data_IF_283428626569
#
_entry.id   IF_283428626569
#
_cell.length_a   1.000
_cell.length_b   1.000
_cell.length_c   1.000
_cell.angle_alpha   90.00
_cell.angle_beta   90.00
_cell.angle_gamma   90.00
#
_symmetry.space_group_name_H-M   'P 1'
#
loop_
_entity.id
_entity.type
_entity.pdbx_description
1 polymer ?
#
# COMPACT_ATOMS: atom_id res chain seq x y z
N UNK A 1 -48.56 26.25 48.32
CA UNK A 1 -47.81 25.93 46.76
C UNK A 1 -46.33 26.67 47.07
N UNK A 2 -45.08 26.38 46.38
CA UNK A 2 -44.23 26.45 46.88
C UNK A 2 -43.26 27.30 46.87
N UNK A 3 -41.85 26.95 47.28
CA UNK A 3 -40.25 28.34 47.56
C UNK A 3 -39.86 28.43 46.40
N UNK A 4 -39.29 29.56 46.51
CA UNK A 4 -37.46 29.74 46.04
C UNK A 4 -37.31 29.73 45.08
N UNK A 5 -35.96 30.79 44.74
CA UNK A 5 -34.77 30.86 44.30
C UNK A 5 -33.93 31.22 43.43
N UNK A 6 -33.14 32.63 43.53
CA UNK A 6 -32.04 33.07 42.88
C UNK A 6 -31.58 33.17 41.15
N UNK A 7 -31.21 34.22 40.77
CA UNK A 7 -29.74 34.39 40.05
C UNK A 7 -29.88 35.49 39.61
N UNK A 8 -28.73 36.08 39.35
CA UNK A 8 -26.85 36.57 39.03
C UNK A 8 -26.40 37.42 38.83
N UNK A 9 -25.45 37.99 39.12
CA UNK A 9 -24.28 38.84 38.68
C UNK A 9 -23.60 39.01 38.05
N UNK A 10 -23.34 40.43 37.27
CA UNK A 10 -22.39 41.16 36.15
C UNK A 10 -21.01 41.22 36.96
N UNK A 11 -19.89 40.84 36.12
CA UNK A 11 -18.56 41.78 36.17
C UNK A 11 -17.53 41.46 35.00
N UNK A 12 -17.58 43.02 34.47
CA UNK A 12 -15.98 42.68 33.02
C UNK A 12 -15.17 43.17 34.02
N UNK A 13 -14.21 42.86 33.31
CA UNK A 13 -12.71 43.91 33.57
C UNK A 13 -11.42 43.36 32.23
N UNK A 14 -10.76 44.82 31.75
CA UNK A 14 -10.33 44.71 30.21
C UNK A 14 -8.88 44.60 31.02
N UNK A 15 -8.01 43.93 30.15
CA UNK A 15 -6.49 44.35 30.18
C UNK A 15 -6.32 44.17 28.34
N UNK A 16 -5.43 45.41 28.32
CA UNK A 16 -4.81 46.08 27.12
C UNK A 16 -3.75 45.32 25.69
N UNK A 17 -3.40 46.27 25.13
CA UNK A 17 -2.69 45.61 23.64
C UNK A 17 -1.55 45.46 23.45
N UNK A 18 -1.20 44.61 23.04
CA UNK A 18 0.17 44.61 22.35
C UNK A 18 0.79 43.79 21.29
N UNK A 19 0.88 44.07 19.99
CA UNK A 19 1.76 43.08 19.09
C UNK A 19 1.79 41.52 18.94
N UNK A 20 0.94 41.86 17.63
CA UNK A 20 1.11 40.43 16.03
C UNK A 20 1.13 39.28 16.87
N UNK A 21 0.78 38.34 16.48
CA UNK A 21 0.08 38.00 14.74
C UNK A 21 -1.01 37.00 15.03
N UNK A 22 -1.70 37.60 14.06
CA UNK A 22 -3.23 36.12 13.70
C UNK A 22 -2.58 35.57 13.23
N UNK A 23 -2.71 34.22 13.75
CA UNK A 23 -2.56 32.84 13.14
C UNK A 23 -4.10 32.23 12.83
N UNK A 24 -4.59 32.53 11.50
CA UNK A 24 -6.48 32.28 11.14
C UNK A 24 -6.37 30.76 11.41
N UNK A 25 -7.64 30.39 12.26
CA UNK A 25 -8.11 29.15 12.13
C UNK A 25 -8.25 28.01 11.18
N UNK A 26 -7.63 27.73 10.48
CA UNK A 26 -7.76 26.60 9.63
C UNK A 26 -7.51 25.09 10.60
N UNK A 27 -9.04 24.53 10.70
CA UNK A 27 -8.84 23.33 11.67
C UNK A 27 -8.53 22.05 10.74
N UNK A 28 -7.20 21.98 11.50
CA UNK A 28 -6.01 20.62 10.79
C UNK A 28 -6.62 19.23 11.83
N UNK A 29 -7.85 18.75 12.13
CA UNK A 29 -8.10 17.77 12.73
C UNK A 29 -7.75 16.94 11.82
N UNK A 30 -6.45 15.98 12.25
CA UNK A 30 -5.83 14.84 11.39
C UNK A 30 -4.47 15.19 11.24
N UNK A 31 -3.33 15.45 12.19
CA UNK A 31 -2.01 15.92 11.75
C UNK A 31 -1.20 15.42 13.40
N UNK A 32 -2.43 15.13 14.70
CA UNK A 32 -2.04 15.08 15.92
C UNK A 32 -1.88 13.62 16.55
N UNK A 33 -2.37 12.70 15.90
CA UNK A 33 -2.17 11.06 16.33
C UNK A 33 -1.11 10.41 15.34
N UNK A 34 -0.17 11.11 14.57
CA UNK A 34 0.61 10.31 13.75
C UNK A 34 2.30 10.65 14.48
N UNK A 35 1.99 10.98 15.62
CA UNK A 35 3.46 11.75 16.66
C UNK A 35 3.75 10.67 18.02
N UNK A 36 3.97 9.05 17.85
CA UNK A 36 4.04 8.52 18.93
C UNK A 36 4.74 7.11 18.77
N UNK A 37 5.94 6.78 18.77
CA UNK A 37 7.38 7.52 19.70
C UNK A 37 7.96 6.94 18.89
N UNK A 38 9.54 7.58 19.03
CA UNK A 38 10.54 6.85 18.29
C UNK A 38 11.82 7.17 19.74
N UNK A 39 11.51 6.22 20.57
CA UNK A 39 12.76 6.31 21.64
C UNK A 39 12.38 4.80 22.20
N UNK A 40 13.65 3.70 22.19
CA UNK A 40 14.21 3.32 22.90
C UNK A 40 13.66 1.73 23.67
N UNK A 41 14.59 0.64 22.96
CA UNK A 41 14.42 -0.67 24.23
C UNK A 41 13.39 -1.14 25.30
N UNK A 42 12.07 -1.57 24.40
CA UNK A 42 12.38 -3.46 24.93
C UNK A 42 11.18 -3.90 24.21
N UNK A 43 11.25 -5.26 24.19
CA UNK A 43 10.37 -6.34 23.60
C UNK A 43 9.11 -6.47 23.99
N UNK A 44 7.83 -5.68 23.33
CA UNK A 44 6.55 -6.09 24.50
C UNK A 44 5.93 -5.64 22.64
N UNK A 45 5.00 -7.52 23.02
CA UNK A 45 4.06 -7.56 21.66
C UNK A 45 3.10 -6.75 21.32
N UNK A 46 2.57 -5.72 22.40
CA UNK A 46 1.60 -4.80 22.47
C UNK A 46 1.98 -4.11 21.68
N UNK A 47 2.86 -3.57 21.28
CA UNK A 47 3.48 -2.44 20.11
C UNK A 47 3.50 -3.10 18.77
N UNK A 48 3.66 -4.27 18.51
CA UNK A 48 3.67 -5.31 17.13
C UNK A 48 1.69 -5.04 16.69
N UNK A 49 0.83 -5.51 17.83
CA UNK A 49 -0.43 -5.67 18.15
C UNK A 49 -0.89 -4.53 17.25
N UNK A 50 -0.38 -3.33 18.38
CA UNK A 50 -0.89 -1.68 17.71
C UNK A 50 -0.68 -1.39 16.62
N UNK A 51 0.47 -1.42 15.78
CA UNK A 51 1.05 -1.30 14.22
C UNK A 51 0.45 -1.79 13.48
N UNK A 52 -0.07 -3.19 13.27
CA UNK A 52 -0.88 -4.05 13.03
C UNK A 52 -2.57 -3.22 13.18
N UNK A 53 -2.77 -3.19 14.21
CA UNK A 53 -4.34 -2.52 14.48
C UNK A 53 -4.04 -1.02 13.64
N UNK A 54 -3.10 -0.24 13.24
CA UNK A 54 -3.04 1.31 12.96
C UNK A 54 -2.25 1.36 12.02
N UNK A 55 -1.99 0.52 11.35
CA UNK A 55 -0.97 -0.05 10.00
C UNK A 55 -2.29 0.10 8.96
N UNK A 56 -2.25 1.10 7.43
CA UNK A 56 -2.77 0.19 6.41
C UNK A 56 -2.06 -1.05 5.79
N UNK A 57 -3.52 -1.63 4.81
CA UNK A 57 -3.20 -2.98 4.78
C UNK A 57 -3.24 -2.87 3.20
N UNK A 58 -1.22 -1.68 2.77
CA UNK A 58 -1.27 -0.96 1.53
C UNK A 58 -0.09 -1.46 1.04
N UNK A 59 0.81 -2.03 -0.28
CA UNK A 59 2.22 -2.07 -0.49
C UNK A 59 1.86 -1.43 -1.96
N UNK A 60 3.25 -0.91 -2.13
CA UNK A 60 4.15 -0.46 -3.69
C UNK A 60 5.07 -1.22 -3.55
N UNK A 61 5.29 -1.70 -4.87
CA UNK A 61 6.64 -2.48 -5.02
C UNK A 61 6.89 -2.13 -6.72
N UNK A 62 8.12 -2.31 -7.20
CA UNK A 62 8.36 -1.98 -8.77
C UNK A 62 9.84 -2.83 -8.65
N UNK A 63 10.23 -3.15 -9.48
CA UNK A 63 11.81 -3.49 -9.88
C UNK A 63 12.59 -2.19 -9.64
N UNK A 64 13.53 -2.53 -8.85
CA UNK A 64 14.52 -1.97 -8.97
C UNK A 64 15.61 -2.44 -10.20
N UNK A 65 15.82 -2.85 -11.19
CA UNK A 65 16.54 -3.20 -11.81
C UNK A 65 15.73 -3.96 -12.98
N UNK A 66 16.26 -4.55 -14.24
CA UNK A 66 15.96 -5.10 -15.73
C UNK A 66 16.29 -6.66 -15.05
N UNK A 67 14.47 -6.94 -14.96
CA UNK A 67 14.80 -8.27 -15.06
C UNK A 67 14.51 -9.30 -16.43
N UNK A 68 15.93 -10.44 -16.58
CA UNK A 68 15.86 -11.15 -17.89
C UNK A 68 14.42 -12.04 -17.35
N UNK A 69 13.54 -13.03 -18.39
CA UNK A 69 11.97 -13.73 -17.83
C UNK A 69 13.22 -15.31 -18.15
N UNK A 70 13.45 -16.26 -17.37
CA UNK A 70 13.72 -17.42 -17.89
C UNK A 70 12.95 -18.55 -17.30
N UNK A 71 11.77 -18.48 -16.76
CA UNK A 71 10.87 -19.59 -17.16
C UNK A 71 9.62 -19.81 -17.20
N UNK A 72 8.74 -20.53 -17.93
CA UNK A 72 7.26 -20.28 -17.22
C UNK A 72 7.10 -20.77 -15.48
N UNK A 73 6.00 -19.80 -14.76
CA UNK A 73 6.10 -19.57 -13.47
C UNK A 73 6.90 -19.31 -12.58
N UNK A 74 7.84 -18.46 -13.13
CA UNK A 74 8.48 -17.83 -12.43
C UNK A 74 8.06 -16.72 -11.52
N UNK A 75 8.08 -16.34 -10.16
CA UNK A 75 7.66 -15.33 -9.83
C UNK A 75 8.78 -13.89 -9.80
N UNK A 76 7.92 -13.04 -10.02
CA UNK A 76 8.36 -11.63 -10.17
C UNK A 76 8.20 -11.54 -8.90
N UNK A 77 9.70 -11.07 -8.60
CA UNK A 77 10.05 -10.45 -7.26
C UNK A 77 10.60 -8.73 -7.67
N UNK A 78 9.64 -8.17 -6.92
CA UNK A 78 9.75 -6.45 -7.05
C UNK A 78 10.69 -5.96 -5.88
N UNK A 79 11.64 -6.24 -5.87
CA UNK A 79 12.82 -5.79 -4.67
C UNK A 79 12.77 -4.14 -3.90
N UNK A 80 12.03 -3.40 -4.90
CA UNK A 80 12.13 -2.16 -4.18
C UNK A 80 10.86 -2.13 -4.11
N UNK A 81 10.78 -1.57 -2.55
CA UNK A 81 9.20 -1.84 -1.99
C UNK A 81 9.13 0.03 -1.60
N UNK A 82 8.24 0.79 -2.02
CA UNK A 82 8.31 1.85 -1.91
C UNK A 82 7.02 2.30 -0.76
N UNK A 83 6.18 1.48 -0.46
CA UNK A 83 4.87 1.58 0.48
C UNK A 83 4.89 0.19 1.15
N UNK A 84 4.87 -0.19 2.11
CA UNK A 84 4.28 -1.24 3.05
C UNK A 84 3.69 -1.27 4.26
N UNK A 85 2.48 -1.15 4.12
CA UNK A 85 1.82 -0.59 5.29
C UNK A 85 1.61 -2.04 5.72
N UNK A 86 1.48 -2.56 6.87
CA UNK A 86 1.13 -4.26 7.60
C UNK A 86 2.28 -4.65 7.13
N UNK A 87 3.40 -4.41 6.56
CA UNK A 87 4.46 -5.10 6.56
C UNK A 87 3.98 -6.34 5.25
N UNK A 88 3.29 -6.40 4.61
CA UNK A 88 2.60 -7.32 4.30
C UNK A 88 3.09 -7.70 2.81
N UNK A 89 3.48 -7.16 2.26
CA UNK A 89 4.52 -7.48 0.99
C UNK A 89 5.76 -7.71 1.55
N UNK A 90 6.53 -9.05 0.68
CA UNK A 90 7.46 -9.42 1.13
C UNK A 90 8.65 -8.86 -0.37
N UNK A 91 9.82 -8.70 -0.04
CA UNK A 91 10.24 -7.93 -1.67
C UNK A 91 11.18 -8.65 -1.60
N UNK A 92 11.88 -9.99 -0.90
CA UNK A 92 12.55 -10.74 -1.21
C UNK A 92 12.31 -12.45 -1.87
N UNK A 93 10.74 -12.24 -1.53
CA UNK A 93 9.82 -13.24 -2.14
C UNK A 93 9.18 -12.95 -3.35
N UNK A 94 8.51 -11.44 -3.65
CA UNK A 94 7.80 -11.32 -4.71
C UNK A 94 5.60 -11.67 -4.17
N UNK A 95 5.89 -11.91 -2.25
CA UNK A 95 4.85 -12.30 -1.79
C UNK A 95 4.19 -11.33 -1.31
N UNK A 96 2.60 -11.12 -1.59
CA UNK A 96 1.77 -10.82 -0.56
C UNK A 96 1.35 -11.35 0.34
N UNK A 97 1.28 -11.11 1.90
CA UNK A 97 0.60 -12.19 2.71
C UNK A 97 -0.88 -11.60 2.98
N UNK A 98 -1.76 -11.64 2.74
CA UNK A 98 -2.93 -11.18 3.51
C UNK A 98 -2.88 -10.92 5.25
N UNK A 99 -2.73 -10.45 5.67
CA UNK A 99 -2.91 -10.08 7.75
C UNK A 99 -4.16 -10.19 8.04
N UNK A 100 -5.36 -9.93 7.11
CA UNK A 100 -6.67 -10.02 7.65
C UNK A 100 -7.48 -10.12 6.48
N UNK A 101 -8.81 -11.28 6.77
CA UNK A 101 -9.31 -11.22 5.71
C UNK A 101 -10.46 -10.15 5.37
N UNK A 102 -10.76 -10.01 4.08
CA UNK A 102 -11.59 -8.67 4.00
C UNK A 102 -11.21 -8.68 2.03
N UNK A 103 -11.72 -7.64 1.64
CA UNK A 103 -11.95 -6.95 0.50
C UNK A 103 -10.48 -6.73 -0.31
N UNK A 104 -9.57 -6.63 -1.17
CA UNK A 104 -8.37 -6.45 -2.10
C UNK A 104 -8.67 -6.20 -3.52
N UNK A 105 -7.67 -4.81 -3.55
CA UNK A 105 -7.53 -4.42 -4.75
C UNK A 105 -6.04 -4.89 -5.18
N UNK A 106 -5.96 -5.16 -6.01
CA UNK A 106 -4.56 -5.40 -6.83
C UNK A 106 -4.26 -5.27 -8.11
N UNK A 107 -3.13 -4.05 -8.07
CA UNK A 107 -2.68 -3.62 -9.86
C UNK A 107 -1.56 -4.16 -9.85
N UNK A 108 -0.95 -4.51 -11.05
CA UNK A 108 0.28 -4.43 -11.49
C UNK A 108 0.66 -4.01 -12.85
N UNK A 109 2.10 -4.03 -13.73
CA UNK A 109 1.82 -4.05 -14.68
C UNK A 109 3.67 -4.20 -15.10
N UNK A 110 4.00 -4.59 -16.24
CA UNK A 110 5.01 -5.09 -16.77
C UNK A 110 5.52 -4.47 -18.25
N UNK A 111 6.55 -3.69 -18.08
CA UNK A 111 7.28 -3.17 -19.38
C UNK A 111 7.96 -4.27 -20.06
N UNK A 112 7.29 -5.02 -21.14
CA UNK A 112 8.03 -5.92 -21.61
C UNK A 112 9.33 -5.02 -22.99
N UNK A 113 10.31 -5.77 -23.34
CA UNK A 113 11.32 -5.30 -24.37
C UNK A 113 10.85 -5.29 -25.62
N UNK A 114 10.96 -4.44 -26.78
CA UNK A 114 10.56 -4.55 -28.00
C UNK A 114 10.80 -6.03 -29.01
N UNK A 115 9.44 -6.27 -29.65
CA UNK A 115 9.64 -7.87 -30.45
C UNK A 115 9.65 -8.58 -29.17
N UNK A 116 9.21 -8.90 -28.13
CA UNK A 116 9.25 -9.70 -27.39
C UNK A 116 7.63 -10.01 -26.65
N UNK A 117 7.22 -10.66 -26.04
CA UNK A 117 5.90 -10.56 -25.29
C UNK A 117 6.14 -11.76 -23.66
N UNK A 118 5.52 -11.18 -23.42
CA UNK A 118 5.43 -11.72 -21.69
C UNK A 118 4.05 -11.93 -20.73
N UNK A 119 2.99 -12.85 -20.87
CA UNK A 119 2.07 -12.80 -20.24
C UNK A 119 2.04 -12.81 -18.79
N UNK A 120 1.66 -11.99 -17.90
CA UNK A 120 2.01 -12.16 -16.36
C UNK A 120 0.51 -12.61 -15.58
N UNK A 121 0.54 -13.35 -14.70
CA UNK A 121 -0.84 -14.33 -13.88
C UNK A 121 -0.55 -13.33 -12.35
N UNK A 122 -1.90 -12.57 -11.94
CA UNK A 122 -1.31 -12.54 -10.44
C UNK A 122 -2.45 -13.93 -10.23
N UNK A 123 -1.61 -14.91 -9.21
CA UNK A 123 -2.04 -15.63 -8.15
C UNK A 123 -1.90 -15.70 -7.05
N UNK A 124 -3.31 -16.15 -6.79
CA UNK A 124 -3.50 -16.65 -4.78
C UNK A 124 -2.89 -18.11 -4.91
N UNK A 125 -3.05 -18.43 -3.63
CA UNK A 125 -2.97 -19.84 -2.97
C UNK A 125 -3.88 -20.15 -3.30
N UNK A 126 -4.98 -20.08 -3.80
CA UNK A 126 -5.89 -21.10 -4.25
C UNK A 126 -6.22 -21.18 -5.55
N UNK A 127 -6.27 -19.80 -7.11
CA UNK A 127 -6.20 -19.93 -7.75
C UNK A 127 -5.94 -18.60 -8.73
N UNK A 128 -5.92 -18.68 -10.14
CA UNK A 128 -5.27 -17.68 -11.04
C UNK A 128 -6.68 -16.17 -10.93
N UNK A 129 -6.35 -15.22 -10.37
CA UNK A 129 -7.04 -13.97 -10.04
C UNK A 129 -6.86 -12.96 -11.83
N UNK A 130 -6.59 -12.87 -12.13
CA UNK A 130 -6.19 -12.36 -13.74
C UNK A 130 -5.13 -12.45 -14.79
N UNK A 131 -5.11 -12.01 -15.16
CA UNK A 131 -3.87 -12.16 -16.43
C UNK A 131 -3.65 -10.77 -17.32
N UNK A 132 -2.40 -10.45 -17.78
CA UNK A 132 -2.35 -9.36 -18.74
C UNK A 132 -1.20 -9.81 -19.77
N UNK A 133 -1.49 -9.39 -20.84
CA UNK A 133 -0.45 -9.77 -22.05
C UNK A 133 0.42 -8.69 -22.07
N UNK A 134 1.95 -8.10 -22.12
CA UNK A 134 2.72 -7.08 -22.60
C UNK A 134 3.58 -7.67 -23.66
N UNK A 135 3.45 -6.66 -24.72
CA UNK A 135 4.39 -6.50 -25.80
C UNK A 135 4.25 -5.94 -26.99
N UNK A 136 5.29 -5.41 -27.78
CA UNK A 136 5.23 -4.57 -28.69
C UNK A 136 6.28 -5.04 -29.84
N UNK A 137 5.90 -4.24 -30.90
CA UNK A 137 6.60 -4.46 -32.33
C UNK A 137 7.59 -3.11 -32.33
N UNK A 138 8.73 -3.50 -32.78
CA UNK A 138 9.77 -2.25 -32.88
C UNK A 138 9.79 -1.30 -31.73
N UNK A 139 9.29 -1.54 -30.42
CA UNK A 139 9.09 -0.28 -29.64
C UNK A 139 8.61 -1.27 -28.47
N UNK A 140 9.35 -1.32 -26.95
CA UNK A 140 8.87 -2.19 -25.78
C UNK A 140 7.43 -1.70 -25.64
N UNK A 141 6.76 -2.89 -24.91
CA UNK A 141 5.12 -2.80 -25.16
C UNK A 141 4.64 -3.35 -23.68
N UNK A 142 3.86 -2.83 -22.84
CA UNK A 142 3.11 -2.65 -21.42
C UNK A 142 1.99 -3.25 -21.60
N UNK A 143 2.08 -3.98 -20.36
CA UNK A 143 0.12 -4.43 -20.13
C UNK A 143 0.14 -4.08 -18.60
N UNK A 144 -0.86 -4.15 -18.22
CA UNK A 144 -1.26 -3.86 -16.98
C UNK A 144 -3.14 -3.96 -16.47
N UNK A 145 -3.01 -4.59 -15.40
CA UNK A 145 -4.74 -5.12 -15.06
C UNK A 145 -4.41 -5.02 -13.67
N UNK A 146 -6.08 -4.47 -13.38
CA UNK A 146 -6.40 -4.18 -12.33
C UNK A 146 -7.64 -5.63 -11.48
N UNK A 147 -7.54 -6.02 -10.21
CA UNK A 147 -8.65 -7.07 -9.63
C UNK A 147 -8.79 -6.82 -8.68
N UNK A 148 -10.28 -6.90 -8.49
CA UNK A 148 -10.62 -6.81 -6.65
C UNK A 148 -11.45 -8.28 -6.40
N UNK A 149 -10.87 -8.80 -5.29
CA UNK A 149 -10.61 -10.00 -4.85
C UNK A 149 -11.02 -9.89 -3.00
N UNK A 150 -11.83 -11.03 -3.08
CA UNK A 150 -11.86 -11.64 -1.58
C UNK A 150 -10.47 -12.38 -0.84
N UNK A 151 -9.77 -12.12 -0.44
CA UNK A 151 -8.61 -13.26 0.43
C UNK A 151 -9.41 -13.09 2.15
N UNK A 152 -8.53 -14.24 2.34
CA UNK A 152 -8.84 -14.79 3.89
C UNK A 152 -7.37 -14.75 4.31
N UNK A 153 -7.29 -14.41 5.36
CA UNK A 153 -6.00 -14.36 6.38
C UNK A 153 -5.19 -15.03 6.23
N UNK A 154 -4.16 -15.29 5.79
CA UNK A 154 -3.02 -16.30 5.21
C UNK A 154 -3.10 -16.55 4.21
N UNK A 155 -3.60 -15.82 2.75
CA UNK A 155 -3.99 -16.26 1.71
C UNK A 155 -2.62 -15.39 1.05
N UNK A 156 -1.87 -15.91 0.40
CA UNK A 156 -0.60 -15.10 -0.51
C UNK A 156 -1.08 -14.81 -1.81
N UNK A 157 -1.04 -14.36 -2.38
CA UNK A 157 -0.87 -13.43 -3.47
C UNK A 157 0.62 -13.04 -4.58
N UNK A 158 1.09 -13.42 -5.76
CA UNK A 158 2.14 -13.01 -6.17
C UNK A 158 2.04 -12.98 -7.86
N UNK A 159 2.60 -12.19 -8.49
CA UNK A 159 2.90 -12.05 -9.85
C UNK A 159 3.65 -13.21 -10.51
N UNK A 160 3.51 -14.00 -11.73
CA UNK A 160 4.13 -14.82 -11.95
C UNK A 160 3.84 -15.09 -13.71
N UNK A 161 5.04 -15.22 -13.91
CA UNK A 161 5.36 -15.56 -15.74
C UNK A 161 4.40 -16.77 -16.15
N UNK A 162 3.66 -16.27 -17.28
CA UNK A 162 2.71 -16.90 -17.70
C UNK A 162 3.62 -17.25 -19.09
N UNK A 163 3.11 -17.56 -20.32
CA UNK A 163 3.88 -17.21 -21.53
C UNK A 163 4.50 -16.40 -22.07
N UNK A 164 5.78 -16.62 -22.64
CA UNK A 164 6.44 -15.54 -22.86
C UNK A 164 8.00 -15.86 -24.09
N UNK A 165 8.33 -15.04 -24.67
CA UNK A 165 9.02 -15.21 -25.77
C UNK A 165 10.64 -15.35 -25.33
N UNK A 166 11.25 -16.06 -25.40
CA UNK A 166 12.62 -16.61 -24.91
C UNK A 166 13.77 -15.09 -24.68
N UNK A 167 14.22 -14.68 -23.94
CA UNK A 167 15.21 -13.46 -23.90
C UNK A 167 14.06 -12.03 -23.51
N UNK A 168 12.90 -12.51 -23.28
CA UNK A 168 11.93 -11.12 -22.87
C UNK A 168 12.41 -10.28 -21.63
N UNK A 169 12.96 -9.38 -21.50
CA UNK A 169 13.71 -8.37 -20.42
C UNK A 169 12.29 -7.67 -20.07
N UNK A 170 11.94 -7.60 -18.87
CA UNK A 170 10.89 -6.63 -17.83
C UNK A 170 11.69 -5.68 -17.12
N UNK A 171 11.74 -4.05 -17.93
CA UNK A 171 12.19 -2.73 -17.21
C UNK A 171 11.80 -2.72 -15.73
N UNK A 172 12.21 -2.20 -15.13
CA UNK A 172 12.22 -1.32 -14.07
C UNK A 172 11.17 -0.61 -13.50
N UNK A 173 11.75 0.47 -13.25
CA UNK A 173 10.54 1.53 -12.72
C UNK A 173 9.12 0.87 -13.43
N UNK A 174 9.03 0.53 -14.71
CA UNK A 174 7.80 0.77 -15.31
C UNK A 174 6.87 -0.75 -15.21
N UNK A 175 7.60 -1.87 -14.48
CA UNK A 175 7.00 -2.87 -13.94
C UNK A 175 6.86 -3.26 -12.32
N UNK A 176 5.94 -2.71 -12.38
CA UNK A 176 5.15 -2.55 -11.02
C UNK A 176 3.64 -3.33 -10.06
N UNK A 177 4.17 -4.01 -8.95
CA UNK A 177 3.12 -3.99 -8.27
C UNK A 177 2.36 -3.85 -7.00
N UNK A 178 1.31 -3.42 -6.46
CA UNK A 178 0.76 -2.69 -5.45
C UNK A 178 -0.78 -3.45 -5.50
N UNK A 179 -1.00 -3.08 -4.04
CA UNK A 179 -2.50 -3.68 -3.58
C UNK A 179 -2.91 -2.62 -2.23
N UNK A 180 -3.81 -2.86 -2.21
CA UNK A 180 -4.48 -2.13 -0.48
C UNK A 180 -6.02 -2.83 -0.68
N UNK A 181 -6.09 -2.76 1.16
CA UNK A 181 -7.73 -2.98 1.59
C UNK A 181 -8.93 -2.60 1.21
N UNK A 182 -9.97 -2.95 0.70
CA UNK A 182 -11.37 -1.83 0.68
C UNK A 182 -12.10 -1.33 1.57
N UNK A 183 -11.28 -1.25 3.11
CA UNK A 183 -12.63 -1.36 4.10
C UNK A 183 -11.96 -2.12 5.14
#
# INVERSE_FOLDING_TARGET
>A
MSSSHSQSINSAEVIQTGSGIKADRLKSRGLQDRFILMKTDDTDDTYDTTRQKLAGFEFYARLGQKLEVQEHEQTIIYDVTVTNGGLTYNNKTGIFTCATSGVYVFSWSALVTADHYVETILRSSKSDLGLTYSGGKGYPGSGSQTVVVNLHQGDNVQVKVGSFTPGSILYDIYTTFSGFRLQ
#
